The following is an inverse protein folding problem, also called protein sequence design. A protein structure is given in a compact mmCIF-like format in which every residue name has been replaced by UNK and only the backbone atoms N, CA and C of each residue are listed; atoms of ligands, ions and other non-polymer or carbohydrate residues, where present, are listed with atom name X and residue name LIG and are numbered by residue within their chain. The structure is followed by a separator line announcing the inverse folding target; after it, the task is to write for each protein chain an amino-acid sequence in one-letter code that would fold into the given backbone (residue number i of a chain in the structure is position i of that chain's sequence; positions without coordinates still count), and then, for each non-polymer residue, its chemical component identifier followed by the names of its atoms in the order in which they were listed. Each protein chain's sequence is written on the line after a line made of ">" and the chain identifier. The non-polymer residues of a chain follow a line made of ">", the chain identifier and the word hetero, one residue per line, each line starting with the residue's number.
data_IF_235511711111
#
_entry.id   IF_235511711111
#
_cell.length_a   1.000
_cell.length_b   1.000
_cell.length_c   1.000
_cell.angle_alpha   90.00
_cell.angle_beta   90.00
_cell.angle_gamma   90.00
#
_symmetry.space_group_name_H-M   'P 1'
#
loop_
_entity.id
_entity.type
_entity.pdbx_description
1 polymer ?
#
# COMPACT_ATOMS: atom_id res chain seq x y z
N UNK A 1 -7.05 5.82 -0.53
CA UNK A 1 -7.36 3.76 -0.18
C UNK A 1 -7.53 3.68 1.13
N UNK A 2 -8.13 3.02 1.65
CA UNK A 2 -8.47 2.84 2.99
C UNK A 2 -6.97 2.32 3.28
N UNK A 3 -7.10 2.76 5.18
CA UNK A 3 -5.57 2.29 5.65
C UNK A 3 -5.97 0.85 6.06
N UNK A 4 -7.06 -0.08 6.22
CA UNK A 4 -7.08 -1.33 6.35
C UNK A 4 -6.74 -2.18 5.05
N UNK A 5 -6.88 -1.53 3.96
CA UNK A 5 -6.48 -2.42 2.77
C UNK A 5 -4.78 -2.39 2.83
N UNK A 6 -4.17 -1.24 2.89
CA UNK A 6 -2.94 -1.22 2.99
C UNK A 6 -2.39 -2.22 3.78
N UNK A 7 -2.68 -2.18 5.15
CA UNK A 7 -2.43 -3.17 5.69
C UNK A 7 -2.67 -4.21 5.30
N UNK A 8 -3.20 -4.97 4.65
CA UNK A 8 -3.77 -6.26 3.99
C UNK A 8 -2.57 -6.50 2.82
N UNK A 9 -2.17 -5.90 1.80
CA UNK A 9 -1.70 -5.49 1.17
C UNK A 9 -0.16 -5.71 1.41
N UNK A 10 0.18 -4.78 2.72
CA UNK A 10 1.78 -5.13 3.24
C UNK A 10 2.10 -6.28 3.93
N UNK A 11 0.99 -7.00 4.50
CA UNK A 11 1.57 -8.35 5.29
C UNK A 11 1.51 -9.54 3.97
N UNK A 12 0.75 -9.33 3.59
CA UNK A 12 0.44 -10.56 1.83
C UNK A 12 1.80 -10.32 1.27
N UNK A 13 2.42 -9.52 1.00
CA UNK A 13 4.16 -9.08 0.21
C UNK A 13 5.03 -9.60 1.26
N UNK A 14 5.12 -9.16 2.56
CA UNK A 14 5.87 -9.40 3.53
C UNK A 14 5.54 -11.81 3.26
N UNK A 15 4.51 -12.00 3.94
CA UNK A 15 4.25 -13.64 3.32
C UNK A 15 4.85 -13.64 2.68
N UNK A 16 4.46 -13.42 1.36
CA UNK A 16 5.22 -13.82 -0.13
C UNK A 16 6.68 -13.47 -0.12
N UNK A 17 7.42 -12.18 -0.37
CA UNK A 17 8.92 -12.16 -0.44
C UNK A 17 9.51 -12.78 0.72
N UNK A 18 9.14 -11.98 1.78
CA UNK A 18 10.32 -12.31 3.29
C UNK A 18 10.98 -11.09 2.87
N UNK A 19 10.77 -10.47 2.49
CA UNK A 19 11.86 -8.55 2.33
C UNK A 19 11.27 -7.97 2.16
N UNK A 20 11.85 -6.47 2.96
CA UNK A 20 11.17 -5.18 2.89
C UNK A 20 11.34 -4.45 1.66
N UNK A 21 12.48 -4.69 0.90
CA UNK A 21 12.84 -3.82 -0.52
C UNK A 21 12.08 -4.54 -1.55
N UNK A 22 10.88 -3.98 -1.50
CA UNK A 22 9.88 -4.04 -2.70
C UNK A 22 10.35 -3.55 -4.18
N UNK A 23 11.11 -2.60 -4.16
CA UNK A 23 12.04 -2.29 -5.22
C UNK A 23 13.00 -3.57 -6.26
N UNK A 24 13.74 -3.95 -5.13
CA UNK A 24 14.40 -5.06 -5.44
C UNK A 24 13.73 -6.26 -5.92
N UNK A 25 12.34 -6.94 -5.39
CA UNK A 25 12.05 -7.85 -5.59
C UNK A 25 10.85 -7.94 -6.73
N UNK A 26 10.33 -6.67 -7.26
CA UNK A 26 9.13 -5.92 -7.57
C UNK A 26 9.84 -5.11 -8.95
N UNK A 27 10.24 -4.35 -8.51
CA UNK A 27 10.70 -3.22 -9.23
C UNK A 27 10.49 -1.76 -8.89
N UNK A 28 11.43 -1.06 -9.53
CA UNK A 28 11.35 0.64 -9.26
C UNK A 28 10.21 1.04 -10.01
N UNK A 29 9.70 0.90 -10.93
CA UNK A 29 8.86 1.31 -11.74
C UNK A 29 9.10 2.51 -12.43
N UNK A 30 7.64 3.27 -12.18
CA UNK A 30 7.67 5.19 -12.65
C UNK A 30 9.18 6.11 -11.87
N UNK A 31 9.38 5.39 -10.90
CA UNK A 31 9.76 6.23 -9.85
C UNK A 31 11.09 6.87 -9.91
N UNK A 32 11.91 7.28 -11.29
CA UNK A 32 12.70 7.89 -11.36
C UNK A 32 12.10 8.77 -13.19
N UNK A 33 10.92 9.60 -13.15
CA UNK A 33 11.08 10.16 -14.12
C UNK A 33 10.86 11.28 -13.64
N UNK A 34 10.27 12.26 -14.78
CA UNK A 34 10.01 13.59 -14.86
C UNK A 34 8.50 14.39 -14.88
N UNK A 35 7.81 13.17 -14.69
CA UNK A 35 6.43 13.82 -15.33
C UNK A 35 5.50 12.36 -15.10
N UNK A 36 4.19 12.47 -14.39
CA UNK A 36 3.34 11.17 -14.51
C UNK A 36 3.66 10.49 -15.73
N UNK A 37 3.52 9.01 -15.55
CA UNK A 37 3.21 8.35 -17.00
C UNK A 37 2.07 7.63 -16.53
N UNK A 38 1.35 7.22 -18.08
CA UNK A 38 -0.06 6.77 -18.27
C UNK A 38 0.06 5.18 -17.64
N UNK A 39 -0.81 4.55 -16.78
CA UNK A 39 -1.37 3.39 -16.23
C UNK A 39 -1.50 2.35 -17.77
N UNK A 40 -1.33 1.00 -17.39
CA UNK A 40 -1.66 -0.12 -18.44
C UNK A 40 -0.44 -0.29 -18.94
N UNK A 41 1.08 0.21 -18.62
CA UNK A 41 2.43 -0.55 -19.67
C UNK A 41 2.75 -2.36 -18.96
N UNK A 42 1.78 -2.31 -17.55
CA UNK A 42 2.00 -3.73 -17.01
C UNK A 42 0.76 -4.84 -17.55
N UNK A 43 0.34 -4.39 -18.41
CA UNK A 43 -0.88 -5.10 -18.53
C UNK A 43 -0.33 -6.91 -19.23
N UNK A 44 0.92 -6.98 -19.88
CA UNK A 44 1.64 -8.41 -20.09
C UNK A 44 2.46 -8.63 -19.27
N UNK A 45 2.59 -8.29 -18.37
CA UNK A 45 3.64 -8.91 -17.44
C UNK A 45 3.15 -9.76 -16.22
N UNK A 46 3.97 -10.64 -15.87
CA UNK A 46 3.74 -11.34 -14.59
C UNK A 46 3.08 -10.81 -13.80
N UNK A 47 2.44 -11.22 -12.74
CA UNK A 47 1.53 -10.65 -11.71
C UNK A 47 2.27 -9.57 -10.09
N UNK A 48 3.62 -10.37 -10.19
CA UNK A 48 4.22 -10.11 -9.57
C UNK A 48 5.30 -8.96 -10.01
N UNK A 49 5.87 -8.37 -11.32
CA UNK A 49 6.71 -7.88 -11.82
C UNK A 49 6.27 -6.47 -12.18
N UNK A 50 7.17 -5.55 -11.41
CA UNK A 50 7.41 -4.23 -12.29
C UNK A 50 8.77 -4.65 -13.00
N UNK A 51 9.37 -3.10 -13.72
CA UNK A 51 10.44 -3.29 -14.40
C UNK A 51 11.70 -3.34 -13.59
N UNK A 52 12.25 -4.16 -13.22
CA UNK A 52 13.90 -4.02 -12.30
C UNK A 52 14.62 -3.31 -13.53
N UNK A 53 14.71 -1.98 -13.24
CA UNK A 53 15.33 -1.47 -14.04
C UNK A 53 17.05 -1.27 -13.30
N UNK A 54 17.88 -1.47 -14.32
CA UNK A 54 20.00 -1.82 -13.65
C UNK A 54 20.29 -0.17 -13.90
N UNK A 55 19.67 0.45 -14.17
CA UNK A 55 19.39 2.36 -14.38
C UNK A 55 18.28 2.95 -14.49
N UNK A 56 18.30 3.89 -13.41
CA UNK A 56 16.84 4.94 -12.82
C UNK A 56 17.04 5.75 -13.71
N UNK A 57 17.30 6.13 -14.43
CA UNK A 57 17.77 7.36 -15.71
C UNK A 57 16.57 7.04 -16.81
N UNK A 58 15.60 5.70 -16.81
CA UNK A 58 15.00 5.58 -17.89
C UNK A 58 13.67 5.24 -17.25
N UNK A 59 12.34 5.93 -17.91
CA UNK A 59 10.78 5.80 -17.42
C UNK A 59 10.84 3.87 -17.29
N UNK A 60 10.29 3.44 -15.96
CA UNK A 60 10.32 2.01 -16.58
C UNK A 60 8.83 1.05 -16.84
N UNK A 61 8.38 0.39 -16.31
CA UNK A 61 7.33 0.01 -16.77
C UNK A 61 6.61 -0.17 -15.36
N UNK A 62 5.39 0.38 -15.24
CA UNK A 62 4.76 0.49 -14.30
C UNK A 62 4.87 -0.95 -13.06
N UNK A 63 4.90 -0.31 -11.55
CA UNK A 63 4.96 -1.42 -10.91
C UNK A 63 3.98 -2.38 -10.74
N UNK A 64 3.94 -3.96 -10.87
CA UNK A 64 2.61 -4.43 -10.95
C UNK A 64 2.96 -5.74 -9.41
N UNK A 65 1.89 -5.92 -8.62
CA UNK A 65 2.21 -6.75 -7.41
C UNK A 65 0.46 -7.39 -7.64
N UNK A 66 -0.41 -8.77 -7.26
CA UNK A 66 -0.80 -8.79 -7.59
C UNK A 66 -2.40 -8.50 -8.72
N UNK A 67 -1.47 -8.50 -10.09
CA UNK A 67 -2.68 -7.95 -11.09
C UNK A 67 -3.32 -6.03 -10.73
N UNK A 68 -2.42 -5.27 -9.70
CA UNK A 68 -2.46 -3.80 -9.40
C UNK A 68 -1.45 -2.92 -9.56
N UNK A 69 -1.32 -2.73 -11.00
CA UNK A 69 -0.29 -1.89 -11.09
C UNK A 69 -0.15 -0.81 -10.48
N UNK A 70 1.00 -0.07 -10.59
CA UNK A 70 1.08 1.26 -9.96
C UNK A 70 0.66 1.44 -8.54
N UNK A 71 1.18 0.43 -7.45
CA UNK A 71 0.66 0.35 -6.07
C UNK A 71 2.19 1.18 -5.17
N UNK A 72 3.35 1.35 -5.86
CA UNK A 72 3.95 2.85 -5.72
C UNK A 72 4.90 3.39 -6.66
N UNK A 73 6.06 4.41 -6.82
CA UNK A 73 6.01 4.68 -8.19
C UNK A 73 5.68 5.64 -9.24
N UNK A 74 4.52 5.83 -9.69
CA UNK A 74 4.00 7.30 -10.74
C UNK A 74 3.64 7.86 -9.72
N UNK A 75 2.30 8.05 -9.03
CA UNK A 75 1.82 8.34 -8.06
C UNK A 75 1.65 8.91 -6.49
N UNK A 76 1.49 9.02 -5.75
CA UNK A 76 1.08 9.60 -4.50
C UNK A 76 -0.42 8.78 -4.45
N UNK A 77 -0.54 7.96 -3.60
CA UNK A 77 -2.28 7.54 -3.04
C UNK A 77 -2.46 7.85 -2.09
N UNK A 78 -3.27 9.00 -1.59
CA UNK A 78 -3.79 9.43 -0.55
C UNK A 78 -4.51 8.34 0.38
N UNK A 79 -4.14 8.44 1.52
CA UNK A 79 -4.88 7.31 2.39
C UNK A 79 -5.54 8.12 3.44
N UNK A 80 -7.51 7.13 2.85
CA UNK A 80 -8.17 7.24 4.26
C UNK A 80 -8.68 6.73 4.91
N UNK A 81 -9.25 7.25 6.40
CA UNK A 81 -9.07 6.39 7.44
C UNK A 81 -7.56 6.46 8.71
N UNK A 82 -6.92 7.62 8.17
CA UNK A 82 -5.98 7.88 9.14
C UNK A 82 -5.34 9.45 8.96
N UNK A 83 -5.20 10.30 10.14
CA UNK A 83 -4.77 11.43 9.85
C UNK A 83 -3.61 11.63 11.12
N UNK A 84 -2.65 12.68 10.47
CA UNK A 84 -1.85 13.15 11.63
C UNK A 84 -1.77 14.40 12.20
N UNK A 85 -1.31 14.41 13.05
CA UNK A 85 -1.16 15.77 14.22
C UNK A 85 -0.71 15.84 14.95
N UNK A 86 -0.30 16.64 16.16
CA UNK A 86 0.93 16.87 17.50
C UNK A 86 0.83 15.52 18.32
N UNK A 87 0.17 14.80 18.18
CA UNK A 87 0.05 13.55 19.02
C UNK A 87 0.46 12.17 18.52
N UNK A 88 0.93 12.71 16.94
CA UNK A 88 1.49 11.78 15.90
C UNK A 88 0.66 10.89 14.71
N UNK A 89 0.41 9.83 14.51
CA UNK A 89 -0.19 9.17 13.22
C UNK A 89 -1.69 8.50 14.09
N UNK A 90 -2.85 9.09 13.74
CA UNK A 90 -4.26 8.63 14.37
C UNK A 90 -5.05 7.43 13.08
N UNK A 91 -5.52 6.84 12.97
CA UNK A 91 -6.45 5.41 12.88
C UNK A 91 -7.66 5.93 13.00
N UNK A 92 -8.84 5.75 12.08
CA UNK A 92 -9.90 5.94 12.59
C UNK A 92 -10.73 4.35 12.29
N UNK A 93 -11.59 3.68 12.61
CA UNK A 93 -11.59 2.22 12.50
C UNK A 93 -13.16 2.50 11.92
N UNK A 94 -14.02 3.50 12.53
CA UNK A 94 -15.08 3.54 11.90
C UNK A 94 -15.31 4.51 10.02
N UNK A 95 -15.36 3.30 9.17
CA UNK A 95 -15.52 4.28 7.40
C UNK A 95 -16.61 5.63 7.30
N UNK A 96 -17.37 5.34 8.25
CA UNK A 96 -18.64 6.70 8.34
C UNK A 96 -18.40 7.92 8.96
N UNK A 97 -16.99 7.98 9.86
CA UNK A 97 -16.66 9.14 10.40
C UNK A 97 -15.02 9.16 10.16
N UNK A 98 -14.56 9.23 8.41
CA UNK A 98 -13.37 9.49 8.41
C UNK A 98 -13.57 10.96 8.72
N UNK A 99 -12.33 11.29 9.04
CA UNK A 99 -11.79 12.44 9.25
C UNK A 99 -10.71 12.88 8.72
N UNK A 100 -9.87 14.48 8.82
CA UNK A 100 -8.19 14.62 8.61
C UNK A 100 -8.25 14.98 10.06
N UNK A 101 -8.78 15.57 10.83
CA UNK A 101 -8.54 15.26 12.44
C UNK A 101 -9.54 15.36 13.52
N UNK A 102 -9.62 14.52 13.60
CA UNK A 102 -11.01 13.81 14.90
C UNK A 102 -11.18 12.35 14.56
N UNK A 103 -11.69 11.60 15.73
CA UNK A 103 -11.97 10.38 15.58
C UNK A 103 -11.02 9.58 15.54
N UNK A 104 -9.99 9.54 15.08
CA UNK A 104 -8.92 8.73 15.68
C UNK A 104 -8.33 8.10 16.81
N UNK A 105 -7.88 6.86 17.03
CA UNK A 105 -7.69 6.27 18.06
C UNK A 105 -5.49 6.82 17.97
N UNK A 106 -4.84 7.60 18.30
CA UNK A 106 -3.44 7.53 18.36
C UNK A 106 -2.64 6.27 18.54
N UNK A 107 -1.58 6.11 17.38
CA UNK A 107 -0.89 4.87 17.45
C UNK A 107 0.72 5.39 17.26
N UNK A 108 0.69 6.84 18.08
CA UNK A 108 2.12 7.33 18.39
C UNK A 108 2.84 7.97 16.94
N UNK A 109 3.97 8.43 17.59
CA UNK A 109 4.66 9.34 16.67
C UNK A 109 5.72 8.33 15.77
N UNK A 110 5.49 8.63 14.27
CA UNK A 110 6.26 7.73 13.42
C UNK A 110 8.07 8.31 13.40
N UNK A 111 9.07 7.78 13.28
CA UNK A 111 10.41 8.42 13.12
C UNK A 111 10.65 8.89 11.68
N UNK A 112 11.32 10.13 11.32
CA UNK A 112 11.61 9.79 10.01
C UNK A 112 13.01 9.49 9.48
N UNK A 113 12.92 9.09 8.05
CA UNK A 113 13.92 8.16 7.54
C UNK A 113 13.68 7.03 6.85
N UNK A 114 15.03 6.14 6.76
CA UNK A 114 14.64 4.82 6.61
C UNK A 114 14.66 4.18 7.96
N UNK A 115 13.49 2.96 8.02
CA UNK A 115 12.90 2.50 9.07
C UNK A 115 14.08 1.55 9.50
N UNK A 116 14.58 1.40 10.78
CA UNK A 116 15.51 0.28 11.10
C UNK A 116 14.86 -0.77 12.24
N UNK A 117 13.70 -0.40 13.09
CA UNK A 117 13.31 -0.80 14.30
C UNK A 117 11.84 -0.30 13.81
N UNK A 118 11.02 -1.01 14.55
CA UNK A 118 9.88 -0.46 14.45
C UNK A 118 9.01 -1.32 15.84
N UNK A 119 7.83 -0.47 16.33
CA UNK A 119 7.31 -0.91 17.12
C UNK A 119 5.52 -1.26 16.96
N UNK A 120 5.48 -2.63 17.81
CA UNK A 120 4.11 -3.39 17.12
C UNK A 120 2.75 -2.72 17.89
N UNK A 121 1.78 -2.17 17.14
CA UNK A 121 0.64 -1.37 17.98
C UNK A 121 -0.44 -2.48 17.43
N UNK A 122 -1.23 -2.56 18.85
CA UNK A 122 -2.63 -3.43 18.44
C UNK A 122 -3.67 -2.46 19.15
N UNK A 123 -4.66 -2.14 17.50
CA UNK A 123 -5.70 -1.16 17.75
C UNK A 123 -6.72 -2.61 17.89
N UNK A 124 -7.65 -2.48 18.80
CA UNK A 124 -9.11 -3.27 18.81
C UNK A 124 -9.78 -2.93 17.46
N UNK A 125 -10.05 -3.89 16.55
CA UNK A 125 -10.60 -3.93 15.21
C UNK A 125 -9.90 -3.36 14.52
N UNK A 126 -8.50 -3.47 14.42
CA UNK A 126 -7.72 -3.56 13.53
C UNK A 126 -6.26 -4.11 13.34
N UNK A 127 -5.74 -4.59 12.13
CA UNK A 127 -4.78 -5.60 11.93
C UNK A 127 -3.66 -4.47 12.83
N UNK A 128 -2.30 -5.77 13.51
CA UNK A 128 -1.48 -5.07 13.81
C UNK A 128 -0.73 -4.24 13.31
N UNK A 129 -0.22 -3.03 14.18
CA UNK A 129 0.58 -2.11 13.22
C UNK A 129 1.90 -1.66 13.66
N UNK A 130 2.77 -2.13 11.80
CA UNK A 130 4.03 -1.56 12.61
C UNK A 130 4.78 -0.14 12.47
N UNK A 131 4.85 0.66 13.87
CA UNK A 131 4.92 1.70 13.60
C UNK A 131 6.70 2.23 13.93
N UNK A 132 7.18 3.03 12.77
CA UNK A 132 8.54 3.15 13.10
C UNK A 132 9.18 3.73 14.32
N UNK A 133 10.10 3.45 15.04
CA UNK A 133 10.79 4.12 16.14
C UNK A 133 12.04 4.69 15.67
N UNK A 134 12.96 4.14 15.37
CA UNK A 134 14.06 4.50 14.55
C UNK A 134 14.08 4.57 13.66
N UNK A 135 14.95 5.28 12.55
CA UNK A 135 15.10 5.37 11.10
C UNK A 135 16.98 5.91 11.24
N UNK A 136 17.80 4.76 10.63
CA UNK A 136 19.05 4.73 10.78
C UNK A 136 19.05 3.78 9.71
N UNK A 137 18.37 3.49 9.06
CA UNK A 137 18.63 2.31 7.31
C UNK A 137 19.15 3.62 6.77
N UNK A 138 18.68 2.83 5.48
CA UNK A 138 19.16 3.31 3.78
C UNK A 138 17.94 2.67 2.41
N UNK A 139 18.10 3.04 1.49
CA UNK A 139 17.54 2.32 0.78
C UNK A 139 17.62 0.77 -0.02
N UNK A 140 18.39 0.60 0.74
CA UNK A 140 19.47 -1.33 0.84
C UNK A 140 19.44 -1.67 2.00
N UNK A 141 18.97 -1.11 3.32
CA UNK A 141 19.19 -1.90 4.40
C UNK A 141 17.89 -1.62 5.11
N UNK A 142 17.47 -2.82 6.07
CA UNK A 142 16.12 -2.97 7.11
C UNK A 142 14.80 -2.61 5.88
N UNK A 143 13.93 -2.10 6.46
CA UNK A 143 12.72 -1.43 5.56
C UNK A 143 13.06 -0.87 4.28
N UNK A 144 14.33 -0.91 3.58
CA UNK A 144 14.47 0.01 2.79
C UNK A 144 13.65 1.40 1.78
N UNK A 145 12.29 1.77 2.49
CA UNK A 145 11.38 2.52 2.14
C UNK A 145 11.59 3.81 3.21
N UNK A 146 11.42 5.24 2.98
CA UNK A 146 11.45 6.18 3.69
C UNK A 146 9.82 6.69 4.13
N UNK A 147 9.94 7.11 5.56
CA UNK A 147 9.12 7.15 6.28
C UNK A 147 9.45 9.15 6.43
N UNK A 148 8.73 9.48 6.11
CA UNK A 148 8.45 11.26 6.32
C UNK A 148 7.28 11.56 7.27
N UNK A 149 7.45 12.07 8.39
CA UNK A 149 6.49 12.41 8.97
C UNK A 149 6.72 13.85 10.08
N UNK A 150 5.63 14.64 9.75
CA UNK A 150 5.35 15.88 10.16
C UNK A 150 4.04 16.39 10.43
N UNK A 151 3.90 16.48 11.96
CA UNK A 151 3.34 16.89 12.48
C UNK A 151 1.84 18.42 12.07
N UNK A 152 2.57 19.25 10.99
CA UNK A 152 1.64 20.35 10.75
C UNK A 152 1.07 19.55 9.32
N UNK A 153 1.36 18.33 8.69
CA UNK A 153 0.49 17.94 7.66
C UNK A 153 -0.37 16.76 7.95
N UNK A 154 -1.49 16.88 8.20
CA UNK A 154 -2.81 16.12 8.17
C UNK A 154 -3.08 14.69 7.66
N UNK A 155 -2.47 15.09 6.19
CA UNK A 155 -3.11 13.90 5.27
C UNK A 155 -1.99 13.14 4.71
N UNK A 156 -2.58 11.71 4.87
CA UNK A 156 -1.29 10.49 4.82
C UNK A 156 -1.58 10.51 3.45
N UNK A 157 -0.02 9.47 2.89
CA UNK A 157 -0.60 9.33 1.43
C UNK A 157 0.77 8.10 1.26
N UNK A 158 0.93 7.28 0.24
CA UNK A 158 1.74 6.11 0.52
C UNK A 158 1.86 5.97 -1.27
N UNK A 159 3.19 5.09 -1.07
CA UNK A 159 3.48 4.63 -2.21
C UNK A 159 4.93 5.27 -3.64
N UNK A 160 4.70 6.63 -2.75
CA UNK A 160 5.97 7.52 -3.53
C UNK A 160 5.32 8.33 -5.07
N UNK A 161 5.92 8.45 -5.89
CA UNK A 161 5.60 9.15 -7.00
C UNK A 161 6.93 9.02 -8.26
N UNK A 162 6.65 9.31 -9.13
CA UNK A 162 7.54 9.40 -10.14
C UNK A 162 8.89 10.23 -10.23
N UNK A 163 9.32 10.80 -8.87
CA UNK A 163 10.60 11.30 -8.81
C UNK A 163 11.34 11.08 -7.58
N UNK A 164 11.00 10.19 -6.85
CA UNK A 164 11.35 9.85 -5.62
C UNK A 164 12.80 8.59 -5.63
N UNK A 165 12.79 8.44 -6.70
CA UNK A 165 14.57 7.31 -6.58
C UNK A 165 14.19 6.33 -6.11
N UNK A 166 15.24 5.98 -4.93
CA UNK A 166 15.23 4.90 -4.16
C UNK A 166 14.28 5.32 -2.60
N UNK A 167 13.59 6.43 -2.68
CA UNK A 167 12.91 6.57 -1.07
C UNK A 167 11.84 6.02 -1.28
N UNK A 168 11.29 5.60 -2.51
CA UNK A 168 9.79 5.14 -2.54
C UNK A 168 9.38 3.57 -2.43
N UNK A 169 8.57 3.03 -1.95
CA UNK A 169 8.52 1.74 -2.69
C UNK A 169 6.76 0.99 -1.74
N UNK A 170 6.73 0.04 -1.57
CA UNK A 170 5.40 -0.41 -0.97
C UNK A 170 5.22 0.05 0.20
N UNK A 171 5.83 0.25 1.22
CA UNK A 171 6.27 1.09 2.17
C UNK A 171 6.28 2.47 2.48
N UNK A 172 6.40 2.85 1.12
CA UNK A 172 6.76 4.45 1.72
C UNK A 172 5.70 5.27 2.49
N UNK A 173 6.10 6.46 2.70
CA UNK A 173 4.48 7.04 3.70
C UNK A 173 5.09 8.05 3.86
N UNK A 174 4.43 9.39 3.65
CA UNK A 174 4.80 10.65 3.51
C UNK A 174 3.36 11.25 3.91
N UNK A 175 3.42 12.78 4.79
CA UNK A 175 1.94 13.83 4.80
C UNK A 175 2.33 15.12 4.39
N UNK A 176 1.09 15.50 4.16
CA UNK A 176 1.05 16.41 2.89
C UNK A 176 -1.08 17.19 3.60
N UNK A 177 -0.38 18.50 3.21
CA UNK A 177 -2.13 19.33 3.18
C UNK A 177 -3.15 18.94 2.80
N UNK A 178 -4.39 19.22 3.35
CA UNK A 178 -5.48 18.26 2.41
C UNK A 178 -5.86 19.46 1.29
N UNK A 179 -5.23 20.29 1.28
CA UNK A 179 -5.62 21.17 -0.28
C UNK A 179 -4.44 20.82 -0.88
N UNK A 180 -3.51 20.12 -0.88
CA UNK A 180 -2.35 19.53 -2.15
C UNK A 180 -2.93 18.44 -3.58
N UNK A 181 -3.03 19.26 -4.29
CA UNK A 181 -3.60 19.08 -5.77
C UNK A 181 -2.79 18.83 -7.15
N UNK A 182 -1.14 18.57 -6.44
CA UNK A 182 -0.49 18.17 -7.46
C UNK A 182 -0.68 17.03 -8.63
N UNK A 183 0.07 17.15 -9.36
CA UNK A 183 -0.34 16.03 -10.88
C UNK A 183 0.37 14.54 -10.43
N UNK A 184 1.31 14.80 -9.36
CA UNK A 184 2.15 13.69 -8.84
C UNK A 184 1.10 12.87 -7.50
N UNK A 185 -0.26 13.40 -7.66
CA UNK A 185 -1.22 12.72 -5.70
C UNK A 185 -2.17 11.77 -7.17
N UNK A 186 -2.84 10.99 -6.66
CA UNK A 186 -3.88 10.38 -6.78
C UNK A 186 -4.65 9.70 -5.82
N UNK A 187 -5.91 8.79 -6.36
CA UNK A 187 -6.35 8.27 -5.23
C UNK A 187 -7.27 6.81 -6.18
N UNK A 188 -7.12 5.82 -5.55
CA UNK A 188 -7.45 4.80 -5.95
C UNK A 188 -9.02 4.67 -5.05
N UNK A 189 -10.16 4.34 -5.87
CA UNK A 189 -11.72 3.43 -5.25
C UNK A 189 -10.90 2.50 -5.06
N UNK A 190 -11.69 1.31 -4.14
CA UNK A 190 -11.75 0.03 -3.55
C UNK A 190 -13.50 0.19 -3.99
N UNK A 191 -13.82 -0.74 -5.03
CA UNK A 191 -15.01 -1.21 -5.02
C UNK A 191 -14.63 -2.63 -4.23
N UNK A 192 -15.58 -2.53 -2.54
CA UNK A 192 -16.08 -3.70 -2.07
C UNK A 192 -17.09 -4.06 -2.41
N UNK A 193 -17.43 -5.43 -3.58
CA UNK A 193 -17.99 -6.50 -3.77
C UNK A 193 -18.32 -7.36 -2.33
N UNK A 194 -19.28 -6.52 -1.85
CA UNK A 194 -20.02 -7.80 -0.06
C UNK A 194 -20.35 -8.54 -1.42
N UNK A 195 -19.92 -10.15 -0.82
CA UNK A 195 -20.34 -11.37 -1.45
C UNK A 195 -21.82 -11.66 -1.17
N UNK A 196 -22.56 -11.38 -2.16
CA UNK A 196 -24.01 -11.15 -2.27
C UNK A 196 -24.24 -13.05 -1.57
N UNK A 197 -24.32 -13.11 -0.33
CA UNK A 197 -24.83 -14.74 0.66
C UNK A 197 -26.27 -14.83 -0.36
N UNK A 198 -26.15 -15.69 -1.51
CA UNK A 198 -26.95 -16.06 -1.82
C UNK A 198 -27.75 -17.65 -0.62
N UNK A 199 -28.35 -17.16 0.56
CA UNK A 199 -28.90 -17.85 1.24
C UNK A 199 -30.43 -18.35 0.02
N UNK A 200 -29.55 -19.96 -0.45
CA UNK A 200 -30.21 -20.64 -0.80
C UNK A 200 -31.30 -21.22 0.01
N UNK A 201 -32.24 -21.13 0.15
CA UNK A 201 -33.03 -22.20 0.72
C UNK A 201 -33.40 -23.00 0.04
N UNK A 202 -32.11 -23.94 0.28
CA UNK A 202 -31.86 -25.34 -0.58
C UNK A 202 -33.07 -26.07 0.03
N UNK A 203 -33.83 -26.88 -0.47
CA UNK A 203 -34.67 -27.79 -0.45
C UNK A 203 -33.53 -29.14 -1.04
N UNK A 204 -33.38 -29.96 0.36
CA UNK A 204 -32.60 -31.32 0.04
C UNK A 204 -33.19 -31.90 -1.15
N UNK A 205 -32.44 -32.11 -1.88
CA UNK A 205 -33.29 -33.48 -2.86
C UNK A 205 -32.27 -34.34 -2.20
N UNK A 206 -32.40 -35.70 -2.59
CA UNK A 206 -31.92 -36.68 -2.01
C UNK A 206 -30.80 -37.85 -2.95
N UNK A 207 -30.00 -38.42 -2.36
CA UNK A 207 -28.91 -39.03 -2.62
C UNK A 207 -29.26 -39.81 -4.15
N UNK A 208 -27.93 -39.86 -4.56
CA UNK A 208 -27.33 -40.34 -6.10
C UNK A 208 -26.33 -40.33 -6.67
N UNK A 209 -25.15 -40.79 -6.69
CA UNK A 209 -24.57 -41.40 -7.15
C UNK A 209 -23.14 -40.29 -7.99
N UNK A 210 -21.90 -40.68 -7.59
CA UNK A 210 -20.56 -40.54 -8.07
C UNK A 210 -20.36 -40.31 -9.62
N UNK A 211 -19.99 -39.03 -10.23
CA UNK A 211 -18.95 -38.95 -11.21
C UNK A 211 -17.71 -38.27 -10.92
N UNK A 212 -16.50 -38.44 -10.67
CA UNK A 212 -15.36 -38.39 -11.26
C UNK A 212 -15.33 -37.69 -12.88
N UNK A 213 -14.86 -36.49 -12.93
CA UNK A 213 -14.17 -36.60 -14.37
C UNK A 213 -12.91 -35.69 -14.34
N UNK A 214 -11.70 -35.97 -14.25
CA UNK A 214 -10.58 -35.31 -14.69
C UNK A 214 -10.64 -35.56 -16.40
N UNK A 215 -10.20 -34.78 -16.68
CA UNK A 215 -10.66 -34.53 -17.81
C UNK A 215 -9.10 -33.56 -18.70
N UNK A 216 -7.83 -33.60 -19.09
CA UNK A 216 -7.29 -32.99 -19.01
C UNK A 216 -7.06 -32.61 -21.06
N UNK A 217 -7.20 -31.52 -21.64
CA UNK A 217 -5.87 -31.61 -22.89
C UNK A 217 -6.06 -30.32 -23.11
#
# INVERSE_FOLDING_TARGET
>A
RRQRQMCIRDRLYIVEFADWNSQAKIGYGCGNGSAVQNMGSSDSMPYHTGTMQSSRTTYGVGTQYRYIEGLWDNCYDWCDGCYNNSSGLNIILNPNSFSDSANGVSVGTPSNGYPSAFTVKTVTGLPTLFIPTTASGSDSTYSCDNWYFNSSYPCVYVGGNYNQNTNHGLFYVNYNSTSNTNDNIGCRTLLSVLPILIHGTGSRAPHGEDRQIWGAS
#
